data_IF_749670300358
#
_entry.id   IF_749670300358
#
_cell.length_a   1.000
_cell.length_b   1.000
_cell.length_c   1.000
_cell.angle_alpha   90.00
_cell.angle_beta   90.00
_cell.angle_gamma   90.00
#
_symmetry.space_group_name_H-M   'P 1'
#
loop_
_entity.id
_entity.type
_entity.pdbx_description
1 polymer ?
#
# COMPACT_ATOMS: atom_id res chain seq x y z
N UNK A 1 19.97 6.53 5.64
CA UNK A 1 19.03 6.43 4.15
C UNK A 1 20.38 6.79 3.63
N UNK A 2 21.27 7.84 3.84
CA UNK A 2 22.45 8.57 2.95
C UNK A 2 23.22 6.84 2.69
N UNK A 3 23.17 5.91 3.05
CA UNK A 3 24.52 5.15 2.84
C UNK A 3 24.07 4.19 1.98
N UNK A 4 22.67 3.83 1.45
CA UNK A 4 22.26 3.32 1.08
C UNK A 4 22.52 3.17 -0.82
N UNK A 5 22.91 1.99 -1.27
CA UNK A 5 23.49 1.47 -2.47
C UNK A 5 22.54 0.43 -3.26
N UNK A 6 22.24 1.16 -4.37
CA UNK A 6 21.46 0.89 -5.48
C UNK A 6 22.59 -0.56 -6.19
N UNK A 7 22.23 -1.45 -6.17
CA UNK A 7 23.10 -2.70 -6.97
C UNK A 7 22.17 -3.42 -8.38
N UNK A 8 22.83 -3.18 -9.29
CA UNK A 8 22.21 -3.41 -10.54
C UNK A 8 22.33 -5.08 -10.38
N UNK A 9 21.17 -5.88 -10.70
CA UNK A 9 20.78 -7.25 -10.66
C UNK A 9 20.49 -7.14 -12.46
N UNK A 10 20.82 -8.30 -13.21
CA UNK A 10 20.50 -9.33 -14.06
C UNK A 10 18.86 -10.31 -13.40
N UNK A 11 18.08 -10.47 -14.80
CA UNK A 11 16.91 -11.24 -14.32
C UNK A 11 15.93 -10.61 -14.00
N UNK A 12 14.74 -11.50 -13.02
CA UNK A 12 13.69 -10.81 -12.60
C UNK A 12 13.92 -10.97 -10.89
N UNK A 13 13.10 -9.75 -10.26
CA UNK A 13 12.92 -10.17 -9.06
C UNK A 13 12.43 -11.35 -8.30
N UNK A 14 11.98 -12.10 -9.30
CA UNK A 14 11.46 -13.75 -8.98
C UNK A 14 12.48 -14.67 -9.17
N UNK A 15 13.58 -14.51 -9.95
CA UNK A 15 14.95 -15.41 -9.79
C UNK A 15 15.64 -15.11 -8.90
N UNK A 16 17.03 -15.91 -8.78
CA UNK A 16 18.23 -15.97 -8.01
C UNK A 16 18.78 -14.31 -8.68
N UNK A 17 19.20 -13.24 -7.60
CA UNK A 17 19.95 -12.18 -8.23
C UNK A 17 21.30 -12.31 -8.80
N UNK A 18 21.31 -11.82 -9.93
CA UNK A 18 22.99 -12.02 -10.39
C UNK A 18 23.36 -10.71 -10.31
N UNK A 19 23.99 -10.54 -9.21
CA UNK A 19 24.85 -9.26 -9.39
C UNK A 19 25.33 -8.57 -10.74
N UNK A 20 24.98 -7.82 -11.81
CA UNK A 20 26.11 -7.15 -12.82
C UNK A 20 27.48 -6.33 -12.74
N UNK A 21 27.43 -6.57 -11.06
CA UNK A 21 28.69 -5.22 -10.69
C UNK A 21 28.25 -3.48 -10.64
N UNK A 22 27.42 -2.96 -11.13
CA UNK A 22 27.12 -1.64 -11.41
C UNK A 22 26.48 -1.33 -10.32
N UNK A 23 26.91 -0.54 -9.66
CA UNK A 23 26.20 -0.09 -8.21
C UNK A 23 25.61 1.63 -8.38
N UNK A 24 24.87 2.47 -7.85
CA UNK A 24 24.90 3.97 -7.69
C UNK A 24 24.59 4.48 -6.08
N UNK A 25 24.87 5.33 -5.65
CA UNK A 25 24.21 5.79 -4.28
C UNK A 25 22.52 5.89 -4.46
N UNK A 26 22.09 5.87 -3.64
CA UNK A 26 20.26 6.07 -3.31
C UNK A 26 20.15 7.27 -4.29
N UNK A 27 20.47 8.37 -3.85
CA UNK A 27 20.57 9.60 -4.62
C UNK A 27 20.54 9.97 -5.73
N UNK A 28 21.22 9.08 -6.52
CA UNK A 28 21.66 9.25 -8.09
C UNK A 28 20.76 8.73 -9.02
N UNK A 29 19.39 7.72 -8.25
CA UNK A 29 18.78 7.32 -8.44
C UNK A 29 17.50 7.37 -8.45
N UNK A 30 16.21 7.41 -9.54
CA UNK A 30 14.87 7.56 -9.23
C UNK A 30 14.32 6.00 -8.87
N UNK A 31 13.67 5.64 -7.99
CA UNK A 31 13.04 4.90 -7.40
C UNK A 31 11.83 4.97 -8.20
N UNK A 32 11.41 3.80 -9.07
CA UNK A 32 9.92 3.55 -9.50
C UNK A 32 9.26 2.74 -8.61
N UNK A 33 7.64 1.82 -8.92
CA UNK A 33 7.42 1.41 -8.37
C UNK A 33 7.74 0.16 -7.93
N UNK A 34 8.37 -0.77 -7.20
CA UNK A 34 8.93 -2.08 -6.98
C UNK A 34 8.52 -3.33 -7.66
N UNK A 35 6.78 -3.22 -7.71
CA UNK A 35 6.48 -4.39 -8.60
C UNK A 35 5.96 -3.29 -9.85
N UNK A 36 5.07 -4.24 -10.75
CA UNK A 36 4.55 -3.45 -11.30
C UNK A 36 2.95 -5.20 -11.71
N UNK A 37 2.48 -5.31 -10.67
CA UNK A 37 1.15 -6.29 -10.43
C UNK A 37 0.41 -6.01 -11.47
N UNK A 38 -0.09 -7.65 -11.79
CA UNK A 38 -1.38 -7.84 -13.01
C UNK A 38 -2.38 -6.91 -12.12
N UNK A 39 -2.59 -7.09 -10.72
CA UNK A 39 -3.83 -6.42 -9.62
C UNK A 39 -3.01 -6.42 -8.42
N UNK A 40 -3.65 -5.01 -7.76
CA UNK A 40 -3.59 -5.10 -6.36
C UNK A 40 -4.95 -5.18 -5.95
N UNK A 41 -5.22 -6.34 -5.03
CA UNK A 41 -6.47 -6.65 -3.81
C UNK A 41 -5.96 -6.44 -2.89
N UNK A 42 -6.71 -5.45 -2.59
CA UNK A 42 -7.22 -4.48 -1.37
C UNK A 42 -8.36 -5.34 0.11
N UNK A 43 -8.04 -4.74 1.22
CA UNK A 43 -8.65 -5.22 2.13
C UNK A 43 -8.78 -4.13 2.69
N UNK A 44 -10.72 -3.46 2.50
CA UNK A 44 -10.49 -2.04 3.06
C UNK A 44 -11.66 -3.20 4.70
N UNK A 45 -11.58 -1.76 5.20
CA UNK A 45 -12.66 -2.08 7.32
C UNK A 45 -11.78 -2.82 7.65
N UNK A 46 -10.62 -3.50 7.69
CA UNK A 46 -9.67 -3.89 8.85
C UNK A 46 -9.16 -3.42 10.27
N UNK A 47 -9.52 -1.99 9.81
CA UNK A 47 -9.19 -1.56 11.55
C UNK A 47 -10.24 -0.79 12.15
N UNK A 48 -11.22 -1.20 13.10
CA UNK A 48 -12.33 -0.86 13.79
C UNK A 48 -12.47 0.67 14.02
N UNK A 49 -10.98 1.49 14.47
CA UNK A 49 -10.91 2.79 14.72
C UNK A 49 -11.50 3.00 13.21
N UNK A 50 -10.90 2.96 12.41
CA UNK A 50 -11.01 3.30 11.05
C UNK A 50 -12.45 3.41 10.14
N UNK A 51 -12.96 2.05 10.63
CA UNK A 51 -14.36 1.87 10.11
C UNK A 51 -15.56 2.93 11.06
N UNK A 52 -15.13 3.12 12.44
CA UNK A 52 -15.85 4.21 12.87
C UNK A 52 -15.63 5.78 12.46
N UNK A 53 -14.52 6.05 12.34
CA UNK A 53 -13.86 7.29 11.61
C UNK A 53 -14.62 7.64 9.92
N UNK A 54 -14.75 6.74 9.13
CA UNK A 54 -15.34 6.86 7.94
C UNK A 54 -16.45 6.91 7.55
N UNK A 55 -17.33 5.45 8.42
CA UNK A 55 -18.48 5.16 7.81
C UNK A 55 -19.47 5.20 9.52
N UNK A 56 -19.11 5.61 10.38
CA UNK A 56 -19.84 6.10 11.56
C UNK A 56 -20.52 4.91 11.92
N UNK A 57 -19.93 3.86 12.02
CA UNK A 57 -20.89 2.70 12.00
C UNK A 57 -19.78 1.60 13.34
N UNK A 58 -20.10 0.68 13.48
CA UNK A 58 -19.16 -0.36 14.46
C UNK A 58 -18.27 -1.28 13.82
N UNK A 59 -17.36 -1.85 13.64
CA UNK A 59 -16.76 -2.99 12.62
C UNK A 59 -17.51 -4.24 12.59
N UNK A 60 -18.23 -4.73 13.80
CA UNK A 60 -19.15 -5.89 13.76
C UNK A 60 -20.59 -5.60 12.81
N UNK A 61 -20.90 -4.18 12.61
CA UNK A 61 -21.55 -4.16 11.54
C UNK A 61 -21.31 -4.21 10.21
N UNK A 62 -19.92 -3.99 10.08
CA UNK A 62 -19.71 -3.47 8.60
C UNK A 62 -18.45 -5.18 8.40
N UNK A 63 -18.28 -6.07 7.99
CA UNK A 63 -16.91 -6.78 7.64
C UNK A 63 -16.42 -5.88 6.98
N UNK A 64 -15.01 -6.95 7.22
CA UNK A 64 -13.79 -6.79 5.75
C UNK A 64 -14.53 -6.56 4.56
N UNK A 65 -13.84 -5.89 3.69
CA UNK A 65 -14.06 -5.62 2.08
C UNK A 65 -13.48 -6.19 1.17
N UNK A 66 -13.28 -6.63 0.01
CA UNK A 66 -12.35 -7.49 -0.80
C UNK A 66 -12.51 -6.17 -2.02
N UNK A 67 -11.62 -5.62 -2.12
CA UNK A 67 -11.88 -4.40 -3.80
C UNK A 67 -10.61 -4.89 -4.68
N UNK A 68 -10.19 -4.43 -5.62
CA UNK A 68 -9.28 -4.54 -6.89
C UNK A 68 -9.23 -2.91 -7.13
N UNK A 69 -7.65 -2.61 -7.01
CA UNK A 69 -7.39 -1.69 -7.65
C UNK A 69 -6.41 -1.98 -9.08
N UNK A 70 -6.78 -1.28 -9.88
CA UNK A 70 -6.35 -1.43 -11.45
C UNK A 70 -4.82 -1.18 -11.81
N UNK A 71 -3.54 -1.62 -11.75
CA UNK A 71 -2.34 -1.90 -12.36
C UNK A 71 -2.28 -0.53 -12.73
N UNK A 72 -2.74 0.17 -13.76
CA UNK A 72 -2.77 1.60 -14.00
C UNK A 72 -2.59 2.63 -12.81
N UNK A 73 -3.39 2.36 -11.54
CA UNK A 73 -3.24 3.03 -10.71
C UNK A 73 -2.22 3.36 -9.66
N UNK A 74 -1.22 2.33 -10.22
CA UNK A 74 -0.15 1.97 -9.46
C UNK A 74 0.89 3.33 -10.29
N UNK A 75 1.78 3.98 -9.10
CA UNK A 75 2.93 4.75 -9.03
C UNK A 75 3.86 4.62 -7.87
N UNK A 76 5.20 4.96 -8.11
CA UNK A 76 6.57 4.83 -7.39
C UNK A 76 6.54 5.74 -6.26
N UNK A 77 7.54 5.69 -5.42
CA UNK A 77 8.02 7.11 -4.53
C UNK A 77 8.15 8.17 -5.82
N UNK A 78 7.94 9.30 -4.83
CA UNK A 78 8.10 10.69 -5.71
C UNK A 78 7.09 10.87 -6.72
N UNK A 79 6.23 10.25 -7.28
CA UNK A 79 5.29 10.23 -8.11
C UNK A 79 4.31 11.20 -7.34
N UNK A 80 4.16 12.24 -8.55
CA UNK A 80 2.49 12.80 -7.96
C UNK A 80 1.91 12.24 -7.43
N UNK A 81 0.27 12.07 -6.89
CA UNK A 81 -0.86 11.62 -6.59
C UNK A 81 -1.64 12.60 -7.96
N UNK A 82 -2.35 12.56 -8.84
CA UNK A 82 -2.85 13.08 -9.55
C UNK A 82 -4.54 13.85 -9.31
N UNK A 83 -5.15 14.09 -8.81
CA UNK A 83 -6.59 14.59 -8.37
C UNK A 83 -7.14 15.16 -9.75
N UNK A 84 -8.46 14.39 -9.91
CA UNK A 84 -9.02 15.45 -11.02
C UNK A 84 -10.22 15.68 -10.53
N UNK A 85 -10.22 17.00 -11.46
CA UNK A 85 -11.26 17.59 -11.24
C UNK A 85 -12.40 17.30 -10.73
N UNK A 86 -12.98 15.91 -11.21
CA UNK A 86 -14.37 15.41 -10.69
C UNK A 86 -14.33 14.74 -9.31
N UNK A 87 -13.04 14.65 -8.80
CA UNK A 87 -12.78 14.21 -7.27
C UNK A 87 -12.56 14.94 -6.11
N UNK A 88 -13.57 15.43 -5.47
CA UNK A 88 -13.40 16.40 -4.45
C UNK A 88 -13.27 16.52 -3.54
N UNK A 89 -13.24 14.97 -2.49
CA UNK A 89 -12.52 14.87 -1.45
C UNK A 89 -11.72 13.49 -1.42
N UNK A 90 -10.24 13.65 -1.82
CA UNK A 90 -9.22 12.64 -1.86
C UNK A 90 -8.58 12.72 -0.47
N UNK A 91 -8.50 11.09 0.04
CA UNK A 91 -7.91 11.24 1.48
C UNK A 91 -6.90 10.03 0.73
N UNK A 92 -6.08 10.41 1.83
CA UNK A 92 -4.79 8.83 1.70
C UNK A 92 -5.33 7.77 2.81
N UNK A 93 -4.43 6.58 2.67
CA UNK A 93 -4.54 5.43 3.72
C UNK A 93 -3.25 4.80 3.24
N UNK A 94 -2.96 4.98 4.46
CA UNK A 94 -1.64 4.17 4.47
C UNK A 94 -1.65 3.00 5.11
N UNK A 95 -1.03 1.67 4.20
CA UNK A 95 -1.03 0.21 4.38
C UNK A 95 -0.08 -0.31 4.30
N UNK A 96 0.87 -1.39 5.36
CA UNK A 96 1.21 -2.33 4.97
C UNK A 96 0.74 -2.75 3.72
N UNK A 97 1.93 -3.42 2.82
CA UNK A 97 1.34 -4.44 1.79
C UNK A 97 2.22 -5.31 1.76
N UNK A 98 1.60 -6.43 1.12
CA UNK A 98 2.66 -7.79 0.75
C UNK A 98 2.42 -8.18 -1.00
N UNK A 99 3.81 -8.68 -1.13
CA UNK A 99 3.83 -8.54 -2.66
C UNK A 99 4.07 -10.30 -2.70
N UNK A 100 2.75 -11.26 -3.85
CA UNK A 100 3.45 -12.82 -4.37
C UNK A 100 4.53 -13.23 -4.91
N UNK A 101 5.23 -14.02 -4.27
CA UNK A 101 6.05 -14.72 -4.75
C UNK A 101 5.95 -15.90 -6.06
N UNK A 102 4.49 -16.13 -5.77
CA UNK A 102 4.24 -17.25 -6.83
C UNK A 102 3.35 -17.87 -7.48
N UNK A 103 2.36 -18.05 -8.61
CA UNK A 103 1.33 -18.24 -8.47
C UNK A 103 0.86 -19.55 -7.15
N UNK A 104 -0.41 -18.75 -6.67
CA UNK A 104 -1.18 -18.78 -5.33
C UNK A 104 -2.80 -19.18 -5.52
N UNK A 105 -3.33 -20.02 -5.49
CA UNK A 105 -4.78 -20.05 -5.45
C UNK A 105 -4.64 -21.00 -3.79
N UNK A 106 -6.21 -20.90 -3.33
CA UNK A 106 -6.38 -21.73 -1.87
C UNK A 106 -5.23 -21.80 -0.73
N UNK A 107 -4.71 -20.42 -0.80
CA UNK A 107 -3.32 -20.46 0.66
C UNK A 107 -4.22 -20.93 2.03
N UNK A 108 -3.95 -22.03 2.88
CA UNK A 108 -4.21 -21.87 3.76
C UNK A 108 -2.97 -21.01 4.81
N UNK A 109 -4.04 -20.17 6.03
CA UNK A 109 -3.67 -19.34 6.84
C UNK A 109 -2.38 -19.44 7.13
N UNK A 110 -2.06 -20.74 8.18
CA UNK A 110 -0.76 -21.22 8.21
C UNK A 110 0.32 -21.49 7.35
N UNK A 111 0.29 -20.60 6.05
CA UNK A 111 1.37 -21.13 5.22
C UNK A 111 1.61 -20.14 4.22
N UNK A 112 0.99 -18.65 4.72
CA UNK A 112 0.69 -17.61 3.58
C UNK A 112 2.61 -17.19 3.78
N UNK A 113 2.99 -17.47 4.31
CA UNK A 113 4.63 -16.67 4.58
C UNK A 113 5.02 -17.34 3.00
N UNK A 114 4.96 -18.96 2.99
CA UNK A 114 5.74 -19.52 1.62
C UNK A 114 5.29 -18.73 0.38
N UNK A 115 4.39 -17.95 0.29
CA UNK A 115 3.63 -17.42 -0.65
C UNK A 115 4.26 -15.41 -1.33
N UNK A 116 4.53 -15.11 -0.10
CA UNK A 116 4.97 -13.51 -0.28
C UNK A 116 6.39 -13.74 -0.31
N UNK A 117 6.76 -13.21 -1.78
CA UNK A 117 8.06 -12.39 -1.76
C UNK A 117 8.86 -11.41 -0.85
N UNK A 118 7.80 -10.41 0.00
CA UNK A 118 8.19 -9.49 1.01
C UNK A 118 7.06 -8.36 1.22
N UNK A 119 7.20 -7.38 1.54
CA UNK A 119 6.76 -6.23 2.28
C UNK A 119 7.03 -4.82 1.67
N UNK A 120 5.82 -4.28 1.42
CA UNK A 120 6.24 -2.72 0.95
C UNK A 120 4.85 -1.88 1.92
N UNK A 121 5.29 -0.63 1.47
CA UNK A 121 4.05 0.64 1.75
C UNK A 121 3.29 0.47 0.73
N UNK A 122 1.51 0.62 1.05
CA UNK A 122 0.69 0.90 -0.12
C UNK A 122 0.18 2.43 0.50
N UNK A 123 -0.39 3.30 -0.34
CA UNK A 123 -1.08 4.37 0.05
C UNK A 123 -2.79 3.79 -1.11
N UNK A 124 -3.66 3.59 -0.16
CA UNK A 124 -4.81 3.38 -0.86
C UNK A 124 -5.59 4.52 -0.92
N UNK A 125 -4.84 5.60 -2.02
CA UNK A 125 -5.87 6.85 -2.21
C UNK A 125 -7.25 6.31 -2.96
N UNK A 126 -8.37 7.45 -1.91
CA UNK A 126 -9.53 7.18 -2.23
C UNK A 126 -10.25 8.56 -2.00
N UNK A 127 -11.01 8.53 -3.03
CA UNK A 127 -12.12 9.68 -3.14
C UNK A 127 -13.51 8.77 -2.77
N UNK A 128 -13.61 9.78 -1.84
CA UNK A 128 -14.71 9.86 -0.53
C UNK A 128 -16.19 9.72 -1.09
N UNK A 129 -16.06 11.06 -2.15
CA UNK A 129 -17.48 11.28 -2.95
C UNK A 129 -17.78 10.39 -3.66
N UNK A 130 -16.67 9.85 -4.56
CA UNK A 130 -17.29 8.38 -4.88
C UNK A 130 -17.72 7.54 -4.67
N UNK A 131 -16.63 7.16 -4.03
CA UNK A 131 -16.72 5.35 -2.69
C UNK A 131 -18.35 5.78 -2.06
N UNK A 132 -18.90 6.61 -1.41
CA UNK A 132 -20.62 6.84 -1.21
C UNK A 132 -21.18 6.89 -2.32
N UNK A 133 -21.18 7.68 -3.25
CA UNK A 133 -21.78 7.78 -3.82
C UNK A 133 -22.34 6.21 -5.38
N UNK A 134 -21.33 5.98 -5.56
CA UNK A 134 -21.01 4.81 -6.29
C UNK A 134 -21.32 3.35 -5.58
N UNK A 135 -21.70 3.61 -4.35
CA UNK A 135 -21.46 2.25 -3.54
C UNK A 135 -20.65 1.19 -3.81
N UNK A 136 -19.90 1.34 -4.87
CA UNK A 136 -19.36 0.43 -5.36
C UNK A 136 -17.53 1.55 -5.48
N UNK A 137 -16.42 0.70 -5.00
CA UNK A 137 -15.23 1.19 -4.94
C UNK A 137 -14.34 1.38 -6.01
N UNK A 138 -14.35 0.60 -6.82
CA UNK A 138 -13.63 0.54 -8.26
C UNK A 138 -13.26 1.80 -8.63
N UNK A 139 -14.19 2.85 -8.81
CA UNK A 139 -14.05 4.27 -9.15
C UNK A 139 -12.83 4.79 -8.23
N UNK A 140 -13.16 4.90 -7.70
CA UNK A 140 -13.42 5.66 -6.43
C UNK A 140 -11.75 5.00 -5.64
N UNK A 141 -10.79 4.00 -5.87
CA UNK A 141 -9.49 3.73 -5.15
C UNK A 141 -9.17 3.22 -6.71
N UNK A 142 -9.71 3.31 -8.05
CA UNK A 142 -8.85 3.15 -9.05
C UNK A 142 -8.48 4.05 -10.33
N UNK A 143 -8.53 5.53 -9.44
CA UNK A 143 -8.48 6.21 -10.15
C UNK A 143 -6.58 6.04 -11.33
N UNK A 144 -6.20 6.52 -11.72
CA UNK A 144 -4.54 6.47 -12.32
C UNK A 144 -3.66 7.16 -11.64
N UNK A 145 -3.06 6.72 -11.04
CA UNK A 145 -2.15 7.42 -10.02
C UNK A 145 -2.42 7.08 -8.01
N UNK A 146 -3.41 6.80 -7.91
CA UNK A 146 -4.25 6.74 -6.34
C UNK A 146 -3.88 5.13 -5.64
N UNK A 147 -2.70 4.65 -5.89
CA UNK A 147 -2.14 3.26 -5.49
C UNK A 147 -0.78 3.91 -5.54
N UNK A 148 0.07 4.53 -4.86
CA UNK A 148 1.16 4.19 -4.78
C UNK A 148 2.17 3.63 -3.84
N UNK A 149 2.71 2.72 -4.59
CA UNK A 149 4.03 1.80 -3.87
C UNK A 149 5.25 1.71 -3.57
N UNK A 150 5.87 1.35 -2.43
CA UNK A 150 7.64 1.50 -2.12
C UNK A 150 7.68 1.51 -0.86
N UNK A 151 8.90 1.92 -0.38
CA UNK A 151 9.72 3.02 -1.47
C UNK A 151 10.64 1.34 -2.07
N UNK A 152 10.65 0.56 -1.48
CA UNK A 152 11.17 -0.84 -2.39
C UNK A 152 9.85 -1.84 -2.00
N UNK A 153 10.79 -3.15 -1.93
CA UNK A 153 10.64 -4.70 -1.37
C UNK A 153 11.31 -4.82 -0.02
N UNK A 154 11.15 -5.12 0.88
CA UNK A 154 12.11 -5.62 2.09
C UNK A 154 11.53 -7.17 1.72
N UNK A 155 12.84 -7.96 1.23
CA UNK A 155 12.76 -9.61 1.24
C UNK A 155 12.94 -10.67 2.37
N UNK A 156 13.57 -10.03 3.25
CA UNK A 156 13.56 -10.71 4.49
C UNK A 156 12.48 -10.69 5.46
N UNK A 157 11.90 -11.42 5.42
CA UNK A 157 10.50 -11.02 5.79
C UNK A 157 10.73 -11.44 7.87
N UNK A 158 11.86 -11.84 8.26
CA UNK A 158 12.24 -11.56 9.22
C UNK A 158 12.60 -10.47 10.12
N UNK A 159 12.19 -9.44 8.89
CA UNK A 159 12.74 -8.06 9.31
C UNK A 159 11.80 -7.18 9.82
N UNK A 160 10.83 -7.72 10.10
CA UNK A 160 9.30 -6.89 10.51
C UNK A 160 8.52 -8.24 11.36
N UNK A 161 7.94 -7.83 12.28
CA UNK A 161 6.46 -8.34 13.01
C UNK A 161 5.36 -8.18 12.33
N UNK A 162 4.77 -8.28 11.39
CA UNK A 162 3.54 -8.15 10.79
C UNK A 162 2.62 -8.20 11.89
N UNK A 163 2.21 -8.98 13.64
CA UNK A 163 1.48 -8.90 14.19
C UNK A 163 1.93 -7.92 15.20
N UNK A 164 2.71 -6.69 15.32
CA UNK A 164 3.17 -5.34 15.77
C UNK A 164 3.70 -4.66 15.02
N UNK A 165 3.17 -3.94 14.04
CA UNK A 165 4.24 -3.10 13.26
C UNK A 165 3.68 -1.87 12.76
N UNK A 166 4.64 -0.86 13.49
CA UNK A 166 3.89 0.64 13.78
C UNK A 166 3.67 1.12 12.26
N UNK A 167 2.58 2.01 11.83
CA UNK A 167 2.25 2.53 10.72
C UNK A 167 2.26 4.14 11.20
N UNK A 168 2.97 4.96 10.59
CA UNK A 168 2.42 6.50 10.68
C UNK A 168 2.66 6.97 9.34
N UNK A 169 1.54 8.03 9.31
CA UNK A 169 1.24 8.98 8.45
C UNK A 169 1.52 10.39 8.69
N UNK A 170 2.29 10.80 7.46
CA UNK A 170 2.04 12.47 8.02
C UNK A 170 2.01 13.26 6.20
N UNK A 171 0.83 14.59 6.51
CA UNK A 171 0.57 15.65 5.85
C UNK A 171 1.43 16.43 6.01
N UNK A 172 1.91 17.06 5.06
CA UNK A 172 2.36 18.66 4.75
C UNK A 172 1.40 19.41 4.13
N UNK A 173 1.13 20.07 4.68
CA UNK A 173 0.05 20.84 3.93
C UNK A 173 0.77 22.57 4.06
N UNK A 174 1.19 23.51 3.12
CA UNK A 174 1.31 24.87 2.91
C UNK A 174 2.94 24.91 4.08
N UNK A 175 3.60 23.50 3.88
CA UNK A 175 4.62 23.94 4.47
C UNK A 175 4.71 23.54 6.24
N UNK A 176 4.13 22.90 6.65
CA UNK A 176 3.31 22.28 8.01
C UNK A 176 3.03 20.57 7.89
N UNK A 177 4.10 20.28 8.45
CA UNK A 177 4.18 18.47 8.69
C UNK A 177 3.32 17.99 9.96
N UNK A 178 2.21 17.24 9.53
CA UNK A 178 1.46 17.13 10.59
C UNK A 178 1.79 15.23 11.01
N UNK A 179 1.19 14.74 11.82
CA UNK A 179 1.13 13.63 11.84
C UNK A 179 -0.29 12.80 12.27
N UNK A 180 -0.89 12.72 10.93
CA UNK A 180 -1.86 11.97 10.88
C UNK A 180 -2.52 10.70 11.17
N UNK A 181 -1.63 8.97 10.72
CA UNK A 181 -2.33 8.01 11.56
C UNK A 181 -0.74 7.89 12.37
N UNK A 182 -1.34 7.03 13.60
CA UNK A 182 -0.21 6.74 14.65
C UNK A 182 -0.64 5.46 14.86
N UNK A 183 -0.89 4.44 14.63
CA UNK A 183 -1.30 2.90 14.63
C UNK A 183 -0.22 1.68 14.25
N UNK A 184 -0.66 0.81 14.50
CA UNK A 184 0.11 -0.52 14.27
C UNK A 184 -1.09 -1.68 13.81
N UNK A 185 -0.50 -2.70 13.14
CA UNK A 185 -0.78 -4.11 12.64
C UNK A 185 -1.59 -4.78 13.72
N UNK A 186 -1.32 -4.58 14.99
CA UNK A 186 -1.65 -5.30 16.14
C UNK A 186 -3.33 -4.46 15.79
N UNK A 187 -3.76 -3.90 15.56
CA UNK A 187 -4.91 -3.44 15.83
C UNK A 187 -5.81 -4.17 14.53
N UNK A 188 -5.29 -4.38 13.72
CA UNK A 188 -6.05 -5.34 12.29
C UNK A 188 -6.83 -6.81 12.80
N UNK A 189 -8.10 -6.16 12.54
CA UNK A 189 -9.19 -6.98 12.42
C UNK A 189 -8.85 -8.49 11.75
N UNK A 190 -8.67 -9.03 10.62
CA UNK A 190 -8.22 -10.05 9.91
C UNK A 190 -6.33 -9.89 9.78
N UNK A 191 -5.67 -10.59 10.73
CA UNK A 191 -4.60 -10.84 10.45
C UNK A 191 -3.95 -11.47 8.92
N UNK A 192 -2.95 -11.35 8.89
CA UNK A 192 -1.96 -11.88 6.84
C UNK A 192 -2.52 -13.09 6.69
N UNK A 193 -2.91 -14.08 7.62
CA UNK A 193 -2.78 -15.15 6.97
C UNK A 193 -4.44 -15.46 6.85
N UNK A 194 -4.95 -15.30 7.12
CA UNK A 194 -7.01 -14.88 7.04
C UNK A 194 -6.80 -14.19 6.21
N UNK A 195 -6.13 -13.02 5.77
CA UNK A 195 -6.34 -12.04 4.32
C UNK A 195 -6.15 -12.59 3.40
N UNK A 196 -4.94 -13.34 3.51
CA UNK A 196 -4.68 -14.47 2.10
C UNK A 196 -4.98 -15.86 1.75
N UNK A 197 -5.87 -16.56 2.65
CA UNK A 197 -6.72 -17.48 2.95
C UNK A 197 -7.83 -17.03 1.97
N UNK A 198 -8.52 -15.78 2.52
CA UNK A 198 -10.16 -15.36 1.94
C UNK A 198 -9.67 -14.85 0.52
N UNK A 199 -8.41 -14.21 0.18
CA UNK A 199 -8.49 -13.60 -1.38
C UNK A 199 -8.09 -14.36 -2.00
N UNK A 200 -7.25 -15.95 -1.73
CA UNK A 200 -6.10 -16.85 -2.64
C UNK A 200 -7.67 -17.35 -2.64
N UNK A 201 -8.08 -17.78 -1.94
CA UNK A 201 -9.94 -18.41 -2.68
C UNK A 201 -10.87 -17.88 -3.39
N UNK A 202 -10.62 -16.59 -3.53
CA UNK A 202 -11.66 -15.88 -4.66
C UNK A 202 -10.75 -15.87 -5.86
N UNK A 203 -9.07 -15.60 -5.49
CA UNK A 203 -8.55 -14.96 -6.76
C UNK A 203 -7.29 -15.62 -6.86
N UNK A 204 -6.94 -16.50 -8.23
CA UNK A 204 -5.53 -16.36 -8.51
C UNK A 204 -4.29 -15.76 -8.35
N UNK A 205 -3.57 -15.60 -7.48
CA UNK A 205 -2.36 -14.34 -7.17
C UNK A 205 -1.34 -14.82 -8.20
N UNK A 206 -0.59 -13.73 -8.68
CA UNK A 206 0.57 -14.25 -9.48
C UNK A 206 1.97 -13.58 -9.06
N UNK A 207 2.88 -13.84 -9.66
CA UNK A 207 3.80 -13.40 -9.14
C UNK A 207 4.24 -11.61 -8.92
N UNK A 208 4.53 -11.01 -8.31
CA UNK A 208 4.10 -9.26 -8.47
C UNK A 208 2.66 -8.78 -7.95
N UNK A 209 1.66 -9.64 -7.52
CA UNK A 209 0.53 -8.84 -7.27
C UNK A 209 0.74 -8.44 -5.89
N UNK A 210 -0.21 -7.70 -5.53
CA UNK A 210 0.01 -6.77 -4.23
C UNK A 210 -0.94 -6.89 -3.32
N UNK A 211 -1.29 -7.73 -2.18
CA UNK A 211 -1.87 -7.63 -1.58
C UNK A 211 -2.01 -6.43 -0.14
N UNK A 212 -3.27 -5.65 -0.20
CA UNK A 212 -3.13 -4.43 0.89
C UNK A 212 -4.01 -4.98 2.29
N UNK A 213 -3.15 -4.89 3.47
CA UNK A 213 -4.22 -4.76 4.76
C UNK A 213 -5.33 -4.00 5.30
N UNK A 214 -5.21 -2.69 4.51
CA UNK A 214 -6.55 -2.12 5.23
C UNK A 214 -5.83 -1.26 5.95
N UNK A 215 -6.03 0.21 6.28
CA UNK A 215 -5.75 1.38 6.66
C UNK A 215 -6.51 1.60 7.80
N UNK A 216 -5.46 2.11 9.19
CA UNK A 216 -5.76 2.66 10.45
C UNK A 216 -6.85 3.74 10.06
N UNK A 217 -7.50 4.32 11.15
CA UNK A 217 -7.74 5.70 11.61
C UNK A 217 -6.72 6.72 10.94
N UNK A 218 -7.24 8.22 11.22
CA UNK A 218 -6.59 9.64 11.00
C UNK A 218 -6.29 9.82 9.48
N UNK A 219 -7.00 9.12 8.71
CA UNK A 219 -7.07 9.70 6.92
C UNK A 219 -7.71 11.45 7.32
N UNK A 220 -7.21 11.83 6.18
CA UNK A 220 -7.35 13.76 5.77
C UNK A 220 -7.46 13.72 4.50
N UNK A 221 -8.31 14.61 3.91
CA UNK A 221 -8.08 15.56 2.74
C UNK A 221 -6.86 15.62 2.15
N UNK A 222 -6.16 15.10 0.73
CA UNK A 222 -5.11 16.33 0.77
C UNK A 222 -5.75 17.09 -0.64
N UNK A 223 -4.98 18.42 -0.84
CA UNK A 223 -4.74 18.78 -1.99
C UNK A 223 -3.71 19.02 -2.94
N UNK A 224 -3.70 19.40 -3.99
CA UNK A 224 -2.78 20.25 -4.50
C UNK A 224 -1.93 21.19 -4.05
N UNK A 225 -0.61 20.38 -3.78
CA UNK A 225 0.51 21.05 -3.41
C UNK A 225 0.60 20.55 -2.12
N UNK A 226 0.30 19.67 -1.30
CA UNK A 226 0.87 18.47 -0.45
C UNK A 226 1.45 17.91 -0.94
N UNK A 227 1.85 16.99 0.23
CA UNK A 227 3.08 15.91 0.17
C UNK A 227 2.65 15.28 1.23
N UNK A 228 1.73 14.07 1.34
CA UNK A 228 1.83 12.77 1.76
C UNK A 228 3.25 11.86 2.19
N UNK A 229 3.84 11.94 3.20
CA UNK A 229 4.63 10.48 3.78
C UNK A 229 3.86 9.14 4.72
N UNK A 230 4.26 8.11 4.12
CA UNK A 230 3.59 6.68 5.01
C UNK A 230 5.27 6.37 5.75
N UNK A 231 5.61 5.85 6.55
CA UNK A 231 5.83 5.36 7.38
C UNK A 231 5.92 4.05 7.85
N UNK A 232 7.01 3.16 7.72
CA UNK A 232 6.87 1.80 8.63
C UNK A 232 8.44 1.58 8.30
N UNK A 233 8.40 1.31 9.76
CA UNK A 233 9.72 1.14 10.00
C UNK A 233 10.18 -0.25 10.03
N UNK A 234 11.87 -0.67 9.26
CA UNK A 234 12.26 -1.27 8.64
C UNK A 234 11.94 -1.67 6.56
N UNK A 235 10.50 -0.60 6.20
CA UNK A 235 10.49 -0.54 5.18
C UNK A 235 10.69 0.66 4.47
N UNK A 236 10.92 2.23 5.46
CA UNK A 236 11.31 3.20 5.54
C UNK A 236 9.93 4.51 4.88
N UNK A 237 10.10 5.25 4.30
CA UNK A 237 9.31 6.20 3.95
C UNK A 237 8.80 6.01 2.71
N UNK A 238 7.53 6.03 1.81
CA UNK A 238 6.72 6.19 0.71
C UNK A 238 6.44 7.58 0.83
N UNK A 239 7.04 8.63 0.19
CA UNK A 239 6.69 9.64 -0.15
C UNK A 239 6.32 10.35 -1.62
N UNK A 240 5.23 10.92 -1.18
CA UNK A 240 4.24 11.40 -2.87
C UNK A 240 3.57 12.74 -3.05
N UNK A 241 4.06 13.63 -3.44
CA UNK A 241 3.79 15.40 -3.70
C UNK A 241 2.47 15.16 -4.60
N UNK A 242 1.31 15.71 -3.94
CA UNK A 242 -0.11 16.05 -4.96
C UNK A 242 0.14 16.79 -5.88
N UNK A 243 -0.84 16.75 -6.52
CA UNK A 243 -0.69 17.50 -7.93
C UNK A 243 -2.47 17.41 -8.47
N UNK A 244 -2.90 18.11 -9.57
CA UNK A 244 -4.03 18.35 -10.30
C UNK A 244 -3.55 17.31 -11.72
N UNK A 245 -4.58 16.75 -11.96
CA UNK A 245 -4.45 15.57 -13.60
C UNK A 245 -4.14 16.54 -14.38
#
# INVERSE_FOLDING_TARGET
MEDLVAKEIAGTPFTPPEPTGREWKLNEVRLLAPTLPTKVVALGRNYADHVAEVFKKSADSLPPTIFIKPSTAVVGPDAAIKIPDYATNVEFEGELAVVISKPSKNIKAENWQDHVLGYTICNDVSSRDLQFKDGQWARAKGIDTFCPLGPWIETDLSTLNLDDQKINAYLTHEGSREQKQDSNTDQMIVKMGGILEEISAAYTLLPGDVITTGSPAGTAPMVPGDTIEIEIPGLGTLRNPIAHA
#
